data_IF_979166369850
#
_entry.id   IF_979166369850
#
_cell.length_a   1.000
_cell.length_b   1.000
_cell.length_c   1.000
_cell.angle_alpha   90.00
_cell.angle_beta   90.00
_cell.angle_gamma   90.00
#
_symmetry.space_group_name_H-M   'P 1'
#
loop_
_entity.id
_entity.type
_entity.pdbx_description
1 polymer ?
#
# COMPACT_ATOMS: atom_id res chain seq x y z
N UNK A 1 17.31 29.42 10.21
CA UNK A 1 18.73 29.53 9.63
C UNK A 1 19.03 28.82 8.45
N UNK A 2 19.73 29.59 7.47
CA UNK A 2 20.20 28.52 6.68
C UNK A 2 19.96 27.19 5.63
N UNK A 3 19.19 27.61 4.50
CA UNK A 3 19.29 26.62 3.17
C UNK A 3 20.71 26.95 2.65
N UNK A 4 21.55 26.42 2.83
CA UNK A 4 23.02 26.24 2.31
C UNK A 4 22.88 25.31 1.28
N UNK A 5 23.01 25.77 0.03
CA UNK A 5 23.17 24.90 -1.14
C UNK A 5 24.19 24.33 -1.65
N UNK A 6 24.50 23.10 -1.35
CA UNK A 6 25.87 22.28 -1.76
C UNK A 6 24.63 21.31 -2.47
N UNK A 7 23.72 21.37 -3.16
CA UNK A 7 23.01 20.30 -3.93
C UNK A 7 23.45 18.66 -3.48
N UNK A 8 24.09 18.36 -2.54
CA UNK A 8 23.99 17.08 -1.45
C UNK A 8 23.45 17.18 -0.37
N UNK A 9 22.63 16.54 -0.30
CA UNK A 9 21.83 16.32 1.13
C UNK A 9 22.81 15.58 1.98
N UNK A 10 23.21 16.18 3.68
CA UNK A 10 23.58 15.31 4.40
C UNK A 10 23.13 14.16 4.76
N UNK A 11 23.99 12.96 5.43
CA UNK A 11 22.60 11.85 5.88
C UNK A 11 22.20 11.96 6.43
N UNK A 12 21.99 13.05 7.63
CA UNK A 12 21.04 13.60 8.67
C UNK A 12 19.75 14.08 8.07
N UNK A 13 19.99 14.79 6.21
CA UNK A 13 18.92 14.96 5.88
C UNK A 13 18.42 13.64 4.78
N UNK A 14 18.88 13.16 4.35
CA UNK A 14 18.39 11.39 3.85
C UNK A 14 17.59 10.98 5.02
N UNK A 15 18.48 11.11 6.38
CA UNK A 15 17.75 10.32 7.47
C UNK A 15 16.31 10.75 7.94
N UNK A 16 16.08 11.85 7.82
CA UNK A 16 14.90 12.65 7.30
C UNK A 16 13.70 12.98 6.53
N UNK A 17 13.93 12.70 5.08
CA UNK A 17 13.81 12.08 4.35
C UNK A 17 13.04 10.97 3.97
N UNK A 18 14.11 10.34 4.43
CA UNK A 18 13.64 8.52 4.83
C UNK A 18 12.67 8.47 5.69
N UNK A 19 12.99 9.07 7.14
CA UNK A 19 11.66 8.91 7.87
C UNK A 19 10.47 9.23 7.63
N UNK A 20 10.31 10.35 6.99
CA UNK A 20 9.14 10.95 6.39
C UNK A 20 7.82 10.01 5.09
N UNK A 21 8.71 10.03 3.99
CA UNK A 21 8.82 8.78 3.33
C UNK A 21 8.33 7.52 4.11
N UNK A 22 8.95 7.05 5.04
CA UNK A 22 8.65 5.66 5.35
C UNK A 22 7.28 5.47 6.56
N UNK A 23 7.15 6.73 7.72
CA UNK A 23 5.69 6.92 7.64
C UNK A 23 4.95 7.21 7.01
N UNK A 24 5.07 7.89 5.89
CA UNK A 24 4.05 7.75 4.90
C UNK A 24 3.49 6.84 3.64
N UNK A 25 4.61 5.62 4.22
CA UNK A 25 4.36 4.53 3.41
C UNK A 25 4.64 5.07 1.68
N UNK A 26 5.76 6.02 1.18
CA UNK A 26 5.95 6.50 0.01
C UNK A 26 5.20 7.00 -0.39
N UNK A 27 3.49 7.65 0.53
CA UNK A 27 2.50 7.80 -0.06
C UNK A 27 2.70 10.09 -0.24
N UNK A 28 2.09 10.19 -1.42
CA UNK A 28 1.38 11.86 -1.46
C UNK A 28 0.82 12.37 0.03
N UNK A 29 0.93 13.47 0.24
CA UNK A 29 0.12 14.10 1.35
C UNK A 29 -1.68 14.28 1.46
N UNK A 30 -1.68 14.43 -0.07
CA UNK A 30 -3.44 14.29 -0.65
C UNK A 30 -3.49 12.97 -0.40
N UNK A 31 -2.68 11.76 -1.17
CA UNK A 31 -2.82 9.94 -0.63
C UNK A 31 -3.25 9.58 0.44
N UNK A 32 -2.40 10.21 1.28
CA UNK A 32 -2.65 9.64 2.72
C UNK A 32 -3.83 10.38 3.70
N UNK A 33 -4.35 11.57 3.35
CA UNK A 33 -5.56 11.86 3.62
C UNK A 33 -6.67 11.09 2.89
N UNK A 34 -6.57 10.39 1.47
CA UNK A 34 -7.13 9.47 1.44
C UNK A 34 -7.53 8.08 1.94
N UNK A 35 -6.08 8.03 2.04
CA UNK A 35 -6.05 6.68 2.92
C UNK A 35 -6.42 6.82 3.80
N UNK A 36 -6.14 7.97 5.09
CA UNK A 36 -6.57 7.75 6.88
C UNK A 36 -8.45 7.96 6.49
N UNK A 37 -8.85 8.38 5.63
CA UNK A 37 -10.35 8.78 5.51
C UNK A 37 -10.56 6.88 4.94
N UNK A 38 -10.47 6.07 3.96
CA UNK A 38 -10.23 4.55 4.06
C UNK A 38 -10.40 4.04 5.24
N UNK A 39 -9.28 4.20 5.87
CA UNK A 39 -9.12 3.58 7.54
C UNK A 39 -10.27 3.76 8.33
N UNK A 40 -10.24 5.34 8.32
CA UNK A 40 -11.68 5.72 9.33
C UNK A 40 -13.01 5.15 8.58
N UNK A 41 -13.10 5.01 7.42
CA UNK A 41 -14.39 4.06 7.46
C UNK A 41 -14.60 2.94 7.42
N UNK A 42 -13.46 1.86 7.74
CA UNK A 42 -13.67 0.78 7.77
C UNK A 42 -13.49 0.43 9.35
N UNK A 43 -12.33 1.45 10.39
CA UNK A 43 -12.84 0.99 11.85
C UNK A 43 -13.66 1.42 12.46
N UNK A 44 -14.72 0.64 12.54
CA UNK A 44 -16.67 1.03 12.74
C UNK A 44 -16.35 1.39 14.23
N UNK A 45 -15.61 0.55 14.56
CA UNK A 45 -16.18 1.10 16.47
C UNK A 45 -15.06 2.09 17.07
N UNK A 46 -14.08 2.47 16.21
CA UNK A 46 -13.66 3.50 16.18
C UNK A 46 -12.11 3.65 17.49
N UNK A 47 -11.79 1.89 17.65
CA UNK A 47 -10.92 1.82 18.69
C UNK A 47 -9.17 1.63 17.74
N UNK A 48 -8.91 2.43 16.53
CA UNK A 48 -8.07 2.94 16.35
C UNK A 48 -6.87 1.44 15.22
N UNK A 49 -7.59 0.45 15.43
CA UNK A 49 -7.37 -0.55 14.37
C UNK A 49 -8.26 -1.20 13.88
N UNK A 50 -7.82 -1.97 12.57
CA UNK A 50 -8.39 -3.17 11.95
C UNK A 50 -8.79 -4.56 12.36
N UNK A 51 -9.70 -4.96 12.17
CA UNK A 51 -9.84 -7.02 12.14
C UNK A 51 -9.64 -6.88 10.78
N UNK A 52 -8.95 -8.34 10.74
CA UNK A 52 -9.01 -8.94 9.37
C UNK A 52 -10.63 -8.98 8.31
N UNK A 53 -11.48 -8.67 8.97
CA UNK A 53 -12.53 -8.61 8.26
C UNK A 53 -12.65 -7.33 7.54
N UNK A 54 -12.48 -6.41 8.37
CA UNK A 54 -12.63 -5.00 7.77
C UNK A 54 -11.14 -4.33 7.50
N UNK A 55 -10.04 -5.16 7.59
CA UNK A 55 -8.91 -4.82 6.43
C UNK A 55 -8.89 -5.48 5.15
N UNK A 56 -9.69 -6.71 5.40
CA UNK A 56 -10.06 -7.13 3.74
C UNK A 56 -10.98 -6.18 2.59
N UNK A 57 -11.83 -5.65 3.82
CA UNK A 57 -12.92 -4.98 3.19
C UNK A 57 -12.62 -3.35 2.09
N UNK A 58 -11.37 -3.07 3.58
CA UNK A 58 -10.88 -1.88 3.00
C UNK A 58 -10.01 -1.48 2.11
N UNK A 59 -8.98 -3.06 1.60
CA UNK A 59 -7.79 -3.20 0.73
C UNK A 59 -9.30 -3.49 -0.81
N UNK A 60 -10.09 -4.32 -0.56
CA UNK A 60 -11.03 -4.61 -1.89
C UNK A 60 -11.59 -3.12 -1.86
N UNK A 61 -12.24 -2.40 -1.28
CA UNK A 61 -12.71 -0.83 -1.25
C UNK A 61 -11.54 -0.36 -2.51
N UNK A 62 -9.97 -0.25 -2.19
CA UNK A 62 -8.98 0.20 -2.81
C UNK A 62 -8.60 -0.14 -3.57
N UNK A 63 -9.27 -1.92 -4.47
CA UNK A 63 -8.97 -2.13 -5.87
C UNK A 63 -7.66 -3.42 -5.56
N UNK A 64 -7.56 -3.80 -4.59
CA UNK A 64 -6.21 -4.18 -3.91
C UNK A 64 -6.56 -5.89 -3.85
N UNK A 65 -7.78 -6.20 -4.39
CA UNK A 65 -8.19 -7.96 -3.65
C UNK A 65 -7.36 -8.97 -4.44
N UNK A 66 -5.83 -8.53 -5.36
CA UNK A 66 -5.02 -9.27 -6.49
C UNK A 66 -4.18 -9.50 -5.41
N UNK A 67 -4.25 -8.27 -4.42
CA UNK A 67 -2.71 -8.74 -3.26
C UNK A 67 -3.18 -9.55 -2.04
N UNK A 68 -3.98 -10.10 -1.83
CA UNK A 68 -4.89 -10.17 -0.43
C UNK A 68 -3.71 -11.64 -0.01
N UNK A 69 -2.65 -12.30 -0.65
CA UNK A 69 -1.60 -13.35 -0.45
C UNK A 69 -0.82 -12.40 0.33
N UNK A 70 -0.91 -11.15 0.19
CA UNK A 70 0.32 -10.25 1.14
C UNK A 70 -0.14 -10.04 2.54
N UNK A 71 -1.42 -10.22 2.73
CA UNK A 71 -1.82 -9.58 3.66
C UNK A 71 -1.45 -10.38 5.00
N UNK A 72 -0.91 -9.99 6.48
CA UNK A 72 -0.95 -11.22 7.47
C UNK A 72 -2.06 -11.57 7.51
N UNK A 73 -2.08 -13.02 8.01
CA UNK A 73 -3.39 -13.45 8.26
C UNK A 73 -3.44 -13.03 9.54
N UNK A 74 -4.74 -11.67 9.82
CA UNK A 74 -5.29 -11.50 10.66
C UNK A 74 -6.55 -11.99 10.81
N UNK A 75 -6.92 -12.49 12.18
CA UNK A 75 -8.07 -13.32 12.75
C UNK A 75 -9.33 -11.57 12.79
N UNK A 76 -10.50 -12.83 12.87
CA UNK A 76 -11.74 -11.63 12.61
C UNK A 76 -11.88 -11.05 14.17
N UNK A 77 -12.19 -10.23 14.52
CA UNK A 77 -13.15 -10.03 15.94
C UNK A 77 -13.93 -11.45 15.95
N UNK A 78 -14.26 -12.14 17.01
CA UNK A 78 -15.28 -12.96 17.47
C UNK A 78 -16.01 -12.27 17.97
N UNK A 79 -17.17 -12.15 18.10
CA UNK A 79 -17.97 -11.31 19.31
C UNK A 79 -18.50 -11.85 19.81
N UNK A 80 -18.36 -13.31 19.56
CA UNK A 80 -18.89 -14.53 20.52
C UNK A 80 -18.57 -14.99 21.88
N UNK A 81 -17.21 -14.22 21.93
CA UNK A 81 -16.52 -14.40 23.27
C UNK A 81 -16.65 -13.64 24.11
N UNK A 82 -17.27 -13.91 25.04
CA UNK A 82 -16.86 -13.22 26.59
C UNK A 82 -15.52 -13.57 27.53
N UNK A 83 -14.33 -13.21 27.00
CA UNK A 83 -13.08 -13.45 27.74
C UNK A 83 -12.57 -12.22 28.05
N UNK A 84 -12.53 -12.61 29.31
CA UNK A 84 -11.65 -11.66 30.31
C UNK A 84 -10.06 -11.17 29.72
N UNK A 85 -9.77 -11.70 28.86
CA UNK A 85 -8.57 -11.74 28.03
C UNK A 85 -8.60 -11.00 26.41
N UNK A 86 -8.72 -9.86 26.35
CA UNK A 86 -8.51 -9.10 24.96
C UNK A 86 -7.67 -10.03 24.31
N UNK A 87 -8.31 -10.35 22.79
CA UNK A 87 -7.53 -11.23 22.65
C UNK A 87 -6.08 -10.55 22.08
N UNK A 88 -4.86 -11.05 22.25
CA UNK A 88 -3.59 -10.81 21.42
C UNK A 88 -3.49 -10.78 20.15
N UNK A 89 -4.22 -10.67 19.38
CA UNK A 89 -4.85 -11.18 18.11
C UNK A 89 -3.84 -9.59 17.20
N UNK A 90 -2.66 -10.06 16.12
CA UNK A 90 -2.19 -9.25 15.81
C UNK A 90 -3.46 -8.48 14.87
N UNK A 91 -3.83 -7.36 15.60
CA UNK A 91 -4.50 -5.63 14.78
C UNK A 91 -3.63 -4.79 14.13
N UNK A 92 -4.80 -4.39 13.14
CA UNK A 92 -3.46 -3.54 11.90
C UNK A 92 -4.12 -1.52 12.70
N UNK A 93 -2.79 -1.32 12.97
CA UNK A 93 -2.74 0.19 13.40
C UNK A 93 -3.35 0.62 12.00
N UNK A 94 -3.50 2.10 12.58
CA UNK A 94 -2.97 2.93 10.73
C UNK A 94 -1.61 2.76 10.14
N UNK A 95 -0.63 3.13 11.03
CA UNK A 95 0.56 2.77 10.19
C UNK A 95 1.00 1.21 9.43
N UNK A 96 0.37 0.49 10.14
CA UNK A 96 0.73 -1.36 9.57
C UNK A 96 -0.24 -0.74 8.23
N UNK A 97 -1.58 -0.60 8.47
CA UNK A 97 -2.25 -0.44 7.07
C UNK A 97 -1.45 0.86 6.09
N UNK A 98 -1.11 1.52 6.40
CA UNK A 98 -0.21 2.63 5.32
C UNK A 98 0.64 1.30 4.61
N UNK A 99 2.11 0.79 4.98
CA UNK A 99 2.57 -0.23 5.03
C UNK A 99 2.34 -1.15 4.24
N UNK A 100 1.17 -2.00 4.46
CA UNK A 100 0.48 -3.10 3.68
C UNK A 100 0.55 -2.45 2.50
N UNK A 101 -0.76 -1.01 2.32
CA UNK A 101 -1.14 -0.39 1.29
C UNK A 101 0.25 -0.04 0.10
N UNK A 102 1.49 0.08 0.61
CA UNK A 102 2.35 0.49 -0.06
C UNK A 102 3.22 -0.73 -0.57
N UNK A 103 3.33 -1.79 0.11
CA UNK A 103 3.59 -3.12 -0.54
C UNK A 103 2.95 -3.53 -1.36
N UNK A 104 1.70 -3.34 -1.65
CA UNK A 104 0.77 -3.73 -2.52
C UNK A 104 1.05 -2.85 -3.65
N UNK A 105 0.87 -1.27 -3.79
CA UNK A 105 1.79 -0.29 -4.73
C UNK A 105 3.04 -0.72 -5.38
N UNK A 106 3.38 -1.26 -4.52
CA UNK A 106 4.91 -1.22 -5.17
C UNK A 106 5.25 -2.80 -5.93
N UNK A 107 4.30 -3.65 -5.39
CA UNK A 107 4.51 -4.34 -6.06
C UNK A 107 3.47 -4.47 -7.48
N UNK A 108 2.64 -3.80 -7.55
CA UNK A 108 1.35 -3.06 -8.82
C UNK A 108 2.61 -2.41 -9.83
N UNK A 109 3.66 -1.36 -9.45
CA UNK A 109 4.48 -0.75 -9.95
C UNK A 109 5.13 -1.58 -10.57
N UNK A 110 5.77 -2.73 -9.77
CA UNK A 110 6.90 -4.00 -9.94
C UNK A 110 6.68 -4.51 -11.32
N UNK A 111 5.05 -5.06 -11.37
CA UNK A 111 4.35 -5.81 -12.37
C UNK A 111 4.58 -5.57 -13.44
N UNK A 112 3.15 -4.31 -13.44
CA UNK A 112 3.69 -2.81 -14.78
C UNK A 112 5.06 -2.97 -15.27
N UNK A 113 6.00 -2.67 -14.56
CA UNK A 113 7.39 -2.25 -14.89
C UNK A 113 7.90 -3.56 -16.15
N UNK A 114 7.69 -4.82 -14.97
CA UNK A 114 7.97 -5.98 -15.76
C UNK A 114 7.28 -6.34 -16.92
N UNK A 115 6.06 -6.38 -17.00
CA UNK A 115 5.47 -6.39 -18.15
C UNK A 115 5.51 -5.54 -19.66
N UNK A 116 5.80 -3.87 -18.80
CA UNK A 116 6.51 -3.22 -19.65
C UNK A 116 7.69 -3.47 -20.65
N UNK A 117 8.49 -3.72 -19.68
CA UNK A 117 9.82 -3.91 -20.15
C UNK A 117 10.01 -5.40 -21.31
N UNK A 118 9.12 -6.32 -21.08
CA UNK A 118 9.23 -7.64 -21.44
C UNK A 118 8.62 -7.47 -22.66
N UNK A 119 8.14 -6.54 -23.35
CA UNK A 119 7.42 -5.89 -24.65
C UNK A 119 8.26 -4.42 -24.70
N UNK A 120 9.11 -3.66 -24.35
CA UNK A 120 9.79 -2.56 -24.98
C UNK A 120 11.28 -3.39 -25.31
N UNK A 121 11.37 -4.25 -25.96
CA UNK A 121 12.80 -4.94 -26.16
C UNK A 121 13.50 -3.82 -26.72
N UNK A 122 12.65 -2.34 -27.46
CA UNK A 122 13.85 -1.78 -27.61
C UNK A 122 14.59 -0.84 -26.52
N UNK A 123 13.97 -0.78 -25.37
CA UNK A 123 14.52 -0.15 -23.90
C UNK A 123 14.43 1.64 -23.81
N UNK A 124 13.30 2.01 -25.17
CA UNK A 124 13.11 3.41 -24.95
C UNK A 124 11.87 3.69 -24.31
N UNK A 125 11.70 3.41 -23.23
CA UNK A 125 10.90 3.41 -22.16
C UNK A 125 9.21 3.80 -22.48
N UNK A 126 9.26 2.90 -24.15
CA UNK A 126 7.90 3.15 -24.52
C UNK A 126 7.25 2.10 -25.47
N UNK A 127 6.32 1.43 -25.69
CA UNK A 127 5.55 0.05 -26.06
C UNK A 127 4.44 1.09 -27.04
N UNK A 128 4.21 -0.40 -28.09
CA UNK A 128 3.47 0.68 -29.25
C UNK A 128 2.22 -0.02 -28.60
N UNK A 129 1.01 1.23 -29.03
CA UNK A 129 -0.85 0.93 -28.50
C UNK A 129 -0.73 -0.72 -28.95
N UNK A 130 -0.63 -0.86 -30.02
CA UNK A 130 -1.44 -2.71 -30.18
C UNK A 130 -0.44 -3.52 -29.15
N UNK A 131 0.68 -3.40 -28.47
CA UNK A 131 0.58 -4.09 -27.41
C UNK A 131 0.36 -4.31 -26.19
N UNK A 132 -0.92 -2.93 -25.47
CA UNK A 132 -1.29 -2.79 -24.49
C UNK A 132 -2.36 -3.60 -24.06
N UNK A 133 -3.25 -4.32 -25.13
CA UNK A 133 -3.98 -5.38 -24.84
C UNK A 133 -3.46 -6.42 -23.85
N UNK A 134 -2.25 -6.74 -24.68
CA UNK A 134 -1.48 -7.89 -24.06
C UNK A 134 -0.73 -7.36 -22.55
N UNK A 135 -0.46 -6.44 -22.31
CA UNK A 135 0.20 -5.83 -21.19
C UNK A 135 -0.47 -5.58 -20.03
N UNK A 136 -2.38 -5.48 -20.41
CA UNK A 136 -3.63 -5.17 -19.42
C UNK A 136 -3.41 -6.77 -19.46
N UNK A 137 -3.84 -7.83 -20.27
CA UNK A 137 -3.71 -9.38 -20.06
C UNK A 137 -2.90 -9.86 -19.14
N UNK A 138 -1.54 -9.67 -19.57
CA UNK A 138 -0.30 -9.68 -18.31
C UNK A 138 -0.71 -9.60 -17.09
N UNK A 139 -1.41 -8.58 -16.99
CA UNK A 139 -1.84 -7.80 -15.79
C UNK A 139 -3.17 -8.31 -15.15
N UNK A 140 -3.81 -9.42 -15.52
CA UNK A 140 -5.00 -9.45 -15.35
C UNK A 140 -6.19 -8.18 -14.83
N UNK A 141 -5.62 -7.28 -15.86
CA UNK A 141 -7.00 -6.36 -16.04
C UNK A 141 -8.01 -6.84 -17.44
N UNK A 142 -7.38 -7.39 -18.17
CA UNK A 142 -8.58 -8.02 -19.27
C UNK A 142 -8.59 -9.71 -19.11
N UNK A 143 -9.82 -9.57 -18.37
CA UNK A 143 -10.31 -11.06 -18.73
C UNK A 143 -11.41 -11.60 -20.04
#
# INVERSE_FOLDING_TARGET
TGFGGTGAAGLEEYLRIYDIVHERGGFTRLALLRLHGTFRRFDADQDGILDGSQLRAALHWLGLDAFNDEIPEVPAKDETKDDEEAPDGPFIAQTDFLQIVSRCHEREVSAVKTAFSGRDASMTGSVNMKDLPAIFEDLGYLA
#
